data_IF_648279183985
#
_entry.id   IF_648279183985
#
_cell.length_a   1.000
_cell.length_b   1.000
_cell.length_c   1.000
_cell.angle_alpha   90.00
_cell.angle_beta   90.00
_cell.angle_gamma   90.00
#
_symmetry.space_group_name_H-M   'P 1'
#
loop_
_entity.id
_entity.type
_entity.pdbx_description
1 polymer ?
#
# COMPACT_ATOMS: atom_id res chain seq x y z
N UNK A 1 -42.95 -68.07 -22.10
CA UNK A 1 -42.98 -68.70 -22.85
C UNK A 1 -43.00 -68.38 -24.48
N UNK A 2 -42.42 -69.19 -25.15
CA UNK A 2 -41.25 -69.63 -24.55
C UNK A 2 -39.99 -69.29 -26.17
N UNK A 3 -38.35 -69.34 -25.15
CA UNK A 3 -37.68 -70.57 -26.14
C UNK A 3 -37.10 -70.01 -27.85
N UNK A 4 -35.64 -70.19 -27.80
CA UNK A 4 -35.25 -70.49 -29.18
C UNK A 4 -33.57 -69.68 -29.23
N UNK A 5 -33.13 -70.98 -28.31
CA UNK A 5 -31.38 -71.45 -28.76
C UNK A 5 -30.86 -71.55 -29.84
N UNK A 6 -29.84 -71.30 -30.29
CA UNK A 6 -29.17 -72.48 -31.05
C UNK A 6 -28.07 -71.96 -31.25
N UNK A 7 -26.70 -72.05 -31.02
CA UNK A 7 -25.61 -73.05 -32.00
C UNK A 7 -24.08 -72.47 -32.36
N UNK A 8 -23.19 -72.25 -31.81
CA UNK A 8 -22.08 -72.54 -32.37
C UNK A 8 -21.40 -72.32 -33.47
N UNK A 9 -20.16 -71.88 -33.66
CA UNK A 9 -19.48 -71.68 -34.76
C UNK A 9 -18.04 -71.03 -34.64
N UNK A 10 -17.21 -71.81 -33.97
CA UNK A 10 -15.72 -71.47 -34.14
C UNK A 10 -15.23 -71.40 -35.30
N UNK A 11 -14.02 -70.58 -35.38
CA UNK A 11 -12.48 -70.56 -36.43
C UNK A 11 -11.72 -70.55 -35.26
N UNK A 12 -10.89 -71.40 -35.67
CA UNK A 12 -9.51 -71.04 -34.74
C UNK A 12 -8.62 -69.68 -35.95
N UNK A 13 -7.80 -68.98 -35.55
CA UNK A 13 -7.23 -68.51 -36.25
C UNK A 13 -5.58 -67.70 -35.37
N UNK A 14 -5.17 -68.89 -35.85
CA UNK A 14 -3.30 -68.65 -35.02
C UNK A 14 -2.84 -66.77 -35.80
N UNK A 15 -2.62 -66.32 -34.57
CA UNK A 15 -1.80 -65.33 -34.50
C UNK A 15 -0.27 -65.33 -33.86
N UNK A 16 0.42 -65.11 -35.10
CA UNK A 16 1.97 -64.66 -35.21
C UNK A 16 2.86 -63.69 -33.97
N UNK A 17 3.18 -64.13 -32.94
CA UNK A 17 4.26 -63.61 -32.44
C UNK A 17 5.12 -62.56 -32.49
N UNK A 18 5.13 -61.82 -33.07
CA UNK A 18 6.36 -60.71 -33.15
C UNK A 18 6.86 -59.91 -32.27
N UNK A 19 7.36 -60.22 -31.58
CA UNK A 19 8.37 -60.02 -30.53
C UNK A 19 9.07 -58.44 -30.83
N UNK A 20 8.23 -57.18 -30.76
CA UNK A 20 8.94 -55.81 -30.54
C UNK A 20 9.60 -55.57 -29.08
N UNK A 21 10.67 -56.03 -29.38
CA UNK A 21 11.81 -55.63 -28.28
C UNK A 21 11.70 -54.42 -28.24
N UNK A 22 11.35 -53.47 -27.34
CA UNK A 22 10.70 -51.98 -26.87
C UNK A 22 11.83 -51.63 -25.70
N UNK A 23 13.54 -51.18 -26.39
CA UNK A 23 13.90 -50.73 -25.41
C UNK A 23 13.69 -49.59 -24.79
N UNK A 24 13.34 -49.74 -23.45
CA UNK A 24 12.67 -49.07 -21.98
C UNK A 24 13.43 -47.99 -21.99
N UNK A 25 13.83 -46.59 -22.27
CA UNK A 25 14.87 -46.15 -21.88
C UNK A 25 14.40 -45.62 -20.27
N UNK A 26 15.80 -46.18 -19.55
CA UNK A 26 15.21 -45.58 -17.97
C UNK A 26 14.89 -43.96 -17.74
N UNK A 27 14.37 -43.89 -17.02
CA UNK A 27 13.86 -42.26 -16.89
C UNK A 27 14.93 -41.42 -16.54
N UNK A 28 15.81 -40.61 -17.40
CA UNK A 28 16.94 -39.51 -16.87
C UNK A 28 16.52 -39.03 -15.25
N UNK A 29 17.11 -39.51 -14.39
CA UNK A 29 17.39 -38.72 -13.18
C UNK A 29 16.73 -37.42 -13.17
N UNK A 30 15.95 -36.57 -12.67
CA UNK A 30 15.38 -35.54 -12.92
C UNK A 30 16.33 -34.76 -11.99
N UNK A 31 16.47 -33.62 -13.01
CA UNK A 31 17.42 -32.37 -12.72
C UNK A 31 16.59 -31.75 -11.21
N UNK A 32 17.71 -32.11 -10.24
CA UNK A 32 17.11 -31.11 -8.86
C UNK A 32 17.14 -30.05 -9.45
N UNK A 33 15.63 -29.18 -8.82
CA UNK A 33 15.30 -27.84 -8.55
C UNK A 33 16.28 -27.03 -8.81
N UNK A 34 16.39 -26.30 -9.12
CA UNK A 34 17.36 -25.22 -9.59
C UNK A 34 16.65 -24.32 -8.44
N UNK A 35 18.02 -23.72 -7.66
CA UNK A 35 17.52 -22.68 -6.56
C UNK A 35 16.86 -21.57 -6.94
N UNK A 36 15.84 -21.28 -6.48
CA UNK A 36 15.18 -19.98 -7.10
C UNK A 36 16.10 -19.13 -7.41
N UNK A 37 16.04 -17.71 -8.27
CA UNK A 37 16.84 -16.56 -8.35
C UNK A 37 16.60 -16.14 -7.08
N UNK A 38 17.89 -15.19 -6.50
CA UNK A 38 17.75 -14.95 -4.98
C UNK A 38 16.88 -13.25 -5.66
N UNK A 39 15.77 -13.40 -4.42
CA UNK A 39 14.78 -12.13 -4.50
C UNK A 39 15.91 -10.86 -4.27
N UNK A 40 15.44 -9.76 -4.99
CA UNK A 40 16.06 -8.62 -4.70
C UNK A 40 15.14 -8.31 -3.87
N UNK A 41 16.22 -7.71 -2.32
CA UNK A 41 15.14 -6.97 -1.10
C UNK A 41 14.34 -6.01 -1.84
N UNK A 42 13.24 -5.22 -1.38
CA UNK A 42 12.66 -4.32 -1.58
C UNK A 42 13.12 -3.27 -0.92
N UNK A 43 13.45 -2.10 -1.51
CA UNK A 43 14.41 -0.97 -1.54
C UNK A 43 13.61 0.24 -2.40
N UNK A 44 12.10 0.73 -1.13
CA UNK A 44 11.31 1.39 -1.29
C UNK A 44 11.37 2.87 -0.90
N UNK A 45 10.27 3.58 -1.28
CA UNK A 45 10.17 5.19 -0.81
C UNK A 45 8.80 5.51 -1.17
N UNK A 46 8.16 6.25 -0.11
CA UNK A 46 6.88 6.83 0.05
C UNK A 46 6.94 8.31 -0.93
N UNK A 47 6.29 8.39 -1.86
CA UNK A 47 6.33 9.77 -2.46
C UNK A 47 4.74 10.53 -2.39
N UNK A 48 4.38 11.27 -1.56
CA UNK A 48 3.44 12.21 -0.85
C UNK A 48 3.16 12.98 -1.63
N UNK A 49 1.92 12.96 -1.83
CA UNK A 49 1.43 14.24 -3.00
C UNK A 49 0.25 15.02 -2.30
N UNK A 50 -0.20 14.71 -0.91
CA UNK A 50 -1.46 15.30 0.07
C UNK A 50 -0.40 17.19 -0.02
N UNK A 51 -1.54 17.66 0.05
CA UNK A 51 -0.88 19.35 0.48
C UNK A 51 0.30 19.33 -0.59
N UNK A 52 0.89 18.57 -1.83
CA UNK A 52 2.41 19.11 -2.59
C UNK A 52 3.42 18.31 -1.60
N UNK A 53 3.33 17.63 -0.71
CA UNK A 53 4.44 17.36 0.36
C UNK A 53 5.56 17.09 -0.49
N UNK A 54 5.91 16.12 -1.11
CA UNK A 54 6.96 16.08 -2.10
C UNK A 54 6.45 16.88 -3.22
N UNK A 55 5.77 16.08 -4.05
CA UNK A 55 5.22 16.66 -5.48
C UNK A 55 3.63 17.00 -5.36
N UNK A 56 3.37 17.82 -6.15
CA UNK A 56 3.95 18.83 -7.36
C UNK A 56 4.83 19.87 -6.21
N UNK A 57 5.99 20.03 -6.97
CA UNK A 57 6.53 21.56 -6.43
C UNK A 57 5.45 22.87 -6.38
N UNK A 58 5.18 23.51 -5.58
CA UNK A 58 4.90 24.77 -5.19
C UNK A 58 5.05 25.78 -6.43
N UNK A 59 5.80 25.51 -6.70
CA UNK A 59 6.58 26.78 -8.19
C UNK A 59 5.67 26.41 -9.10
N UNK A 60 5.18 24.98 -9.59
CA UNK A 60 4.13 24.77 -10.82
C UNK A 60 2.98 25.71 -10.57
N UNK A 61 2.56 25.72 -9.31
CA UNK A 61 1.15 26.34 -9.69
C UNK A 61 0.97 27.85 -9.43
N UNK A 62 2.48 28.44 -9.52
CA UNK A 62 2.67 29.76 -10.04
C UNK A 62 3.12 30.00 -11.52
N UNK A 63 3.09 29.19 -12.32
CA UNK A 63 3.16 29.11 -13.36
C UNK A 63 2.34 29.81 -14.61
N UNK A 64 3.14 30.77 -15.25
CA UNK A 64 2.03 31.82 -16.06
C UNK A 64 0.99 31.00 -17.60
N UNK A 65 1.50 29.87 -17.37
CA UNK A 65 1.03 28.88 -18.34
C UNK A 65 0.77 27.76 -18.38
N UNK A 66 -0.20 26.80 -19.14
CA UNK A 66 -0.41 25.49 -18.30
C UNK A 66 0.87 24.53 -19.18
N UNK A 67 1.39 25.13 -20.04
CA UNK A 67 2.55 24.29 -20.54
C UNK A 67 4.01 23.98 -19.68
N UNK A 68 4.14 25.81 -19.08
CA UNK A 68 5.05 25.78 -18.19
C UNK A 68 4.78 24.82 -16.87
N UNK A 69 3.60 24.81 -16.41
CA UNK A 69 2.81 24.22 -14.97
C UNK A 69 3.15 22.44 -15.18
N UNK A 70 2.98 21.81 -16.45
CA UNK A 70 3.01 20.81 -16.75
C UNK A 70 5.04 20.13 -17.05
N UNK A 71 5.71 21.25 -17.38
CA UNK A 71 6.77 21.24 -17.61
C UNK A 71 7.63 21.11 -15.98
N UNK A 72 7.35 21.52 -15.50
CA UNK A 72 8.00 22.13 -14.11
C UNK A 72 7.68 20.67 -13.38
N UNK A 73 6.21 20.33 -13.68
CA UNK A 73 5.26 18.72 -12.92
C UNK A 73 6.25 17.93 -13.32
N UNK A 74 6.21 17.65 -14.19
CA UNK A 74 7.11 16.31 -15.28
C UNK A 74 8.78 16.46 -14.84
N UNK A 75 9.30 17.65 -14.74
CA UNK A 75 10.52 17.80 -14.49
C UNK A 75 10.95 17.14 -13.34
N UNK A 76 10.02 17.74 -12.18
CA UNK A 76 10.41 17.02 -10.74
C UNK A 76 10.04 15.92 -10.42
N UNK A 77 9.11 15.19 -11.44
CA UNK A 77 9.29 13.79 -10.62
C UNK A 77 10.07 13.19 -11.76
N UNK A 78 10.72 13.29 -12.85
CA UNK A 78 11.87 12.74 -13.63
C UNK A 78 13.15 12.92 -12.79
N UNK A 79 13.42 14.08 -11.89
CA UNK A 79 14.14 14.43 -11.27
C UNK A 79 14.29 13.29 -9.64
N UNK A 80 13.38 13.43 -9.10
CA UNK A 80 13.08 12.34 -8.13
C UNK A 80 13.36 10.73 -8.54
N UNK A 81 12.81 10.28 -9.98
CA UNK A 81 13.20 9.25 -9.90
C UNK A 81 14.60 8.75 -10.17
N UNK A 82 15.37 9.81 -10.92
CA UNK A 82 16.64 9.82 -10.95
C UNK A 82 17.58 10.21 -9.72
N UNK A 83 16.87 10.49 -8.40
CA UNK A 83 17.50 10.64 -7.03
C UNK A 83 17.00 9.23 -6.37
N UNK A 84 16.20 8.28 -7.18
CA UNK A 84 15.85 7.13 -6.38
C UNK A 84 16.84 6.53 -7.05
N UNK A 85 17.15 6.49 -8.57
CA UNK A 85 18.23 5.20 -8.67
C UNK A 85 19.11 5.30 -8.70
N UNK A 86 19.86 6.67 -8.23
CA UNK A 86 21.37 7.21 -7.29
C UNK A 86 21.42 6.48 -6.21
N UNK A 87 20.40 6.66 -5.42
CA UNK A 87 20.24 5.80 -4.06
C UNK A 87 20.04 4.24 -3.86
N UNK A 88 19.70 3.78 -5.18
CA UNK A 88 19.70 2.28 -5.52
C UNK A 88 18.00 1.81 -4.90
N UNK A 89 17.12 3.05 -5.46
CA UNK A 89 15.70 2.50 -4.93
C UNK A 89 14.92 1.64 -6.03
N UNK A 90 14.22 0.65 -5.79
CA UNK A 90 13.82 0.25 -6.83
C UNK A 90 12.01 -0.13 -6.85
N UNK A 91 11.76 0.52 -6.35
CA UNK A 91 10.35 0.25 -6.11
C UNK A 91 9.74 1.60 -5.22
N UNK A 92 8.90 2.41 -5.91
CA UNK A 92 8.28 3.79 -5.73
C UNK A 92 6.62 4.06 -5.23
N UNK A 93 6.16 4.11 -3.91
CA UNK A 93 5.14 4.12 -3.32
C UNK A 93 4.45 5.78 -3.67
N UNK A 94 3.65 5.41 -4.74
CA UNK A 94 3.18 6.81 -4.95
C UNK A 94 1.66 7.21 -5.01
N UNK A 95 1.46 8.33 -4.21
CA UNK A 95 0.34 8.61 -3.35
C UNK A 95 -0.03 9.23 -4.67
N UNK A 96 -1.45 8.33 -5.22
CA UNK A 96 -2.28 9.05 -6.47
C UNK A 96 -3.66 9.27 -6.33
N UNK A 97 -3.90 9.04 -4.32
CA UNK A 97 -5.15 9.13 -3.95
C UNK A 97 -4.99 10.03 -3.03
N UNK A 98 -4.23 10.52 -2.51
CA UNK A 98 -4.33 11.62 -1.34
C UNK A 98 -5.39 11.81 -0.34
N UNK A 99 -6.52 12.22 -1.23
CA UNK A 99 -7.99 12.68 -0.48
C UNK A 99 -9.10 12.19 -1.24
N UNK A 100 -10.16 12.73 -1.49
CA UNK A 100 -11.32 12.01 -2.62
C UNK A 100 -11.36 12.73 -3.72
N UNK A 101 -9.90 12.79 -4.23
CA UNK A 101 -9.51 13.29 -5.50
C UNK A 101 -8.26 12.60 -5.91
N UNK A 102 -8.36 12.20 -7.52
CA UNK A 102 -7.00 11.28 -8.02
C UNK A 102 -6.12 12.56 -9.30
N UNK A 103 -5.20 11.46 -9.01
CA UNK A 103 -3.48 12.01 -10.12
C UNK A 103 -3.93 10.94 -11.11
N UNK A 104 -4.39 10.62 -11.64
CA UNK A 104 -5.16 10.23 -12.93
C UNK A 104 -6.15 10.11 -13.33
N UNK A 105 -6.11 10.17 -14.83
CA UNK A 105 -7.64 10.71 -15.46
C UNK A 105 -8.44 9.19 -14.91
N UNK A 106 -9.54 9.65 -13.94
CA UNK A 106 -10.60 8.49 -13.31
C UNK A 106 -12.02 9.09 -13.96
N UNK A 107 -13.02 8.12 -14.11
CA UNK A 107 -14.25 8.22 -14.38
C UNK A 107 -15.43 8.76 -12.97
N UNK A 108 -14.19 8.48 -12.64
CA UNK A 108 -15.32 7.99 -10.64
C UNK A 108 -15.12 9.08 -9.49
N UNK A 109 -13.52 10.11 -9.91
CA UNK A 109 -12.98 10.76 -8.92
C UNK A 109 -12.53 12.37 -9.58
N UNK A 110 -12.85 13.34 -9.31
CA UNK A 110 -12.32 14.13 -10.26
C UNK A 110 -10.51 14.65 -9.65
N UNK A 111 -10.01 15.73 -10.59
CA UNK A 111 -8.49 15.95 -10.45
C UNK A 111 -8.12 16.74 -9.49
N UNK A 112 -7.37 16.32 -8.44
CA UNK A 112 -6.86 16.94 -7.25
C UNK A 112 -6.54 18.58 -7.71
N UNK A 113 -6.98 19.20 -6.99
CA UNK A 113 -6.49 20.49 -6.65
C UNK A 113 -5.07 20.55 -6.89
N UNK A 114 -4.08 19.61 -6.10
CA UNK A 114 -2.63 19.85 -5.84
C UNK A 114 -1.55 19.96 -7.48
N UNK A 115 -2.44 19.78 -8.13
CA UNK A 115 -2.32 19.71 -9.79
C UNK A 115 -2.43 21.07 -10.54
N UNK A 116 -2.99 22.10 -10.08
CA UNK A 116 -4.00 23.12 -10.97
C UNK A 116 -4.45 23.94 -9.86
N UNK A 117 -4.46 23.58 -9.02
CA UNK A 117 -4.67 24.89 -7.82
C UNK A 117 -6.14 24.74 -7.93
N UNK A 118 -6.97 23.89 -8.36
CA UNK A 118 -8.40 23.65 -8.54
C UNK A 118 -8.57 22.21 -8.55
N UNK A 119 -9.90 21.45 -7.72
CA UNK A 119 -9.92 20.42 -7.66
C UNK A 119 -11.19 20.00 -9.06
N UNK A 120 -11.23 19.28 -9.61
CA UNK A 120 -11.86 18.84 -10.38
C UNK A 120 -11.54 19.98 -12.13
N UNK A 121 -10.39 20.27 -12.22
CA UNK A 121 -9.80 21.16 -13.14
C UNK A 121 -8.54 19.90 -13.82
N UNK A 122 -8.35 19.90 -15.00
CA UNK A 122 -7.98 19.26 -16.22
C UNK A 122 -6.21 19.51 -16.09
N UNK A 123 -5.27 18.95 -15.17
CA UNK A 123 -4.28 19.34 -15.23
C UNK A 123 -3.37 19.44 -17.01
N UNK A 124 -4.13 18.91 -18.15
CA UNK A 124 -3.63 18.87 -19.42
C UNK A 124 -2.56 17.64 -19.81
N UNK A 125 -2.60 16.59 -18.75
CA UNK A 125 -1.62 15.29 -18.74
C UNK A 125 -1.92 14.66 -17.53
N UNK A 126 -1.78 13.15 -17.75
CA UNK A 126 -2.04 12.11 -16.91
C UNK A 126 -1.20 11.91 -15.75
N UNK A 127 -1.09 12.49 -14.67
CA UNK A 127 0.51 12.32 -13.68
C UNK A 127 0.84 10.67 -13.29
N UNK A 128 -0.12 9.93 -13.09
CA UNK A 128 -0.08 8.34 -13.18
C UNK A 128 0.62 7.48 -14.23
N UNK A 129 0.17 8.26 -15.44
CA UNK A 129 0.38 7.49 -16.80
C UNK A 129 1.99 7.93 -17.11
N UNK A 130 2.44 9.22 -16.46
CA UNK A 130 3.78 9.76 -16.51
C UNK A 130 4.58 9.28 -15.53
N UNK A 131 4.40 9.30 -14.59
CA UNK A 131 4.85 7.96 -13.38
C UNK A 131 4.91 6.82 -13.84
N UNK A 132 4.53 6.24 -14.57
CA UNK A 132 4.80 4.69 -14.68
C UNK A 132 5.40 4.64 -16.30
N UNK A 133 5.49 5.57 -16.85
CA UNK A 133 6.03 5.45 -17.97
C UNK A 133 7.82 5.33 -17.80
N UNK A 134 8.30 6.44 -16.78
CA UNK A 134 9.38 7.19 -16.44
C UNK A 134 10.10 6.27 -15.07
N UNK A 135 9.40 5.99 -14.35
CA UNK A 135 10.00 4.79 -13.36
C UNK A 135 9.96 3.18 -14.16
N UNK A 136 9.45 2.79 -14.90
CA UNK A 136 9.66 1.66 -15.24
C UNK A 136 10.95 1.87 -16.56
N UNK A 137 10.91 2.67 -17.29
CA UNK A 137 12.38 3.07 -18.00
C UNK A 137 13.31 2.58 -17.31
N UNK A 138 13.64 3.09 -15.94
CA UNK A 138 14.25 3.34 -14.81
C UNK A 138 14.44 1.95 -14.23
N UNK A 139 13.59 0.79 -14.76
CA UNK A 139 13.54 -0.21 -13.76
C UNK A 139 12.89 0.09 -12.31
N UNK A 140 12.44 0.99 -12.21
CA UNK A 140 12.01 1.07 -10.73
C UNK A 140 10.40 0.77 -10.99
N UNK A 141 9.83 -0.01 -9.79
CA UNK A 141 8.19 -0.52 -9.36
C UNK A 141 7.12 0.58 -9.20
N UNK A 142 6.13 0.94 -9.23
CA UNK A 142 4.90 1.73 -8.87
C UNK A 142 4.25 1.24 -8.60
N UNK A 143 3.82 1.03 -6.54
CA UNK A 143 2.94 0.93 -6.75
C UNK A 143 1.81 2.38 -6.16
N UNK A 144 0.70 2.23 -6.53
CA UNK A 144 -0.59 3.12 -6.64
C UNK A 144 -0.97 3.55 -4.86
N UNK A 145 -0.52 4.37 -3.95
CA UNK A 145 -0.96 4.68 -3.11
C UNK A 145 -2.34 5.48 -2.53
N UNK A 146 -2.95 5.46 -1.88
CA UNK A 146 -4.54 5.32 -2.06
C UNK A 146 -4.97 5.50 -0.47
N UNK A 147 -5.22 6.72 -0.29
CA UNK A 147 -6.23 6.89 1.55
C UNK A 147 -7.40 6.75 0.73
N UNK A 148 -8.11 5.39 1.46
CA UNK A 148 -9.49 5.08 0.84
C UNK A 148 -10.36 6.01 1.33
N UNK A 149 -10.40 6.21 2.79
CA UNK A 149 -11.95 6.91 3.28
C UNK A 149 -11.51 8.79 3.20
N UNK A 150 -10.61 8.93 3.01
CA UNK A 150 -10.31 10.53 2.99
C UNK A 150 -11.01 11.11 2.31
N UNK A 151 -11.83 12.16 2.74
CA UNK A 151 -12.52 12.92 1.31
C UNK A 151 -11.88 13.98 1.04
N UNK A 152 -11.39 14.89 2.47
CA UNK A 152 -10.80 16.54 2.04
C UNK A 152 -9.52 16.35 3.51
N UNK A 153 -9.12 17.90 3.06
CA UNK A 153 -7.50 17.73 4.53
C UNK A 153 -8.32 18.86 5.36
N UNK A 154 -9.44 19.68 5.21
CA UNK A 154 -9.86 20.13 6.06
C UNK A 154 -11.47 20.29 5.89
N UNK A 155 -12.69 20.93 6.94
CA UNK A 155 -13.45 20.91 6.70
C UNK A 155 -14.68 22.94 6.35
N UNK A 156 -13.32 23.30 6.02
CA UNK A 156 -13.19 24.94 5.57
C UNK A 156 -14.77 25.30 4.71
N UNK A 157 -15.55 26.31 4.81
CA UNK A 157 -16.43 26.73 3.60
C UNK A 157 -15.88 26.83 2.26
N UNK A 158 -14.65 27.15 2.07
CA UNK A 158 -13.84 26.66 0.62
C UNK A 158 -13.77 25.76 0.14
N UNK A 159 -13.42 24.55 0.97
CA UNK A 159 -13.21 23.24 0.53
C UNK A 159 -14.84 22.75 0.13
N UNK A 160 -15.88 23.02 0.99
CA UNK A 160 -17.42 22.80 0.56
C UNK A 160 -17.65 23.44 -0.54
N UNK A 161 -17.53 24.79 -1.02
CA UNK A 161 -17.88 25.44 -2.19
C UNK A 161 -17.28 24.54 -3.56
N UNK A 162 -15.81 24.29 -3.29
CA UNK A 162 -14.66 23.74 -4.61
C UNK A 162 -15.14 22.51 -4.38
N UNK A 163 -15.73 21.84 -3.73
CA UNK A 163 -16.23 20.17 -3.93
C UNK A 163 -17.66 20.24 -4.56
N UNK A 164 -18.39 20.94 -3.74
CA UNK A 164 -19.92 20.99 -4.44
C UNK A 164 -19.99 21.66 -6.27
N UNK A 165 -18.89 22.51 -6.51
CA UNK A 165 -18.67 22.89 -7.52
C UNK A 165 -18.29 21.57 -8.65
N UNK A 166 -18.08 21.12 -7.84
CA UNK A 166 -17.42 19.82 -9.51
C UNK A 166 -18.42 18.85 -9.93
N UNK A 167 -20.10 19.36 -8.97
CA UNK A 167 -21.21 19.02 -9.75
C UNK A 167 -21.22 19.67 -11.21
N UNK A 168 -20.59 20.80 -12.02
CA UNK A 168 -20.83 21.23 -12.96
C UNK A 168 -19.51 20.94 -13.88
N UNK A 169 -18.76 20.00 -13.50
CA UNK A 169 -17.68 19.20 -14.26
C UNK A 169 -17.61 17.97 -14.02
N UNK A 170 -18.16 17.17 -14.51
CA UNK A 170 -18.05 15.55 -14.13
C UNK A 170 -16.45 15.17 -14.63
N UNK A 171 -16.23 13.88 -13.97
CA UNK A 171 -16.46 13.47 -12.53
C UNK A 171 -16.64 14.42 -11.16
N UNK A 172 -17.53 14.21 -11.06
CA UNK A 172 -18.22 14.91 -9.85
C UNK A 172 -17.32 14.65 -8.12
N UNK A 173 -17.21 15.16 -7.30
CA UNK A 173 -16.23 15.01 -5.89
C UNK A 173 -17.61 13.84 -5.37
N UNK A 174 -17.42 12.85 -4.44
CA UNK A 174 -17.98 12.31 -3.61
C UNK A 174 -18.80 12.89 -2.64
N UNK A 175 -18.21 14.10 -2.38
CA UNK A 175 -18.65 14.51 -1.18
C UNK A 175 -20.01 15.08 -1.99
N UNK A 176 -20.03 15.90 -3.07
CA UNK A 176 -21.16 16.21 -3.47
C UNK A 176 -22.63 15.67 -3.93
N UNK A 177 -21.64 14.13 -4.80
CA UNK A 177 -22.65 13.24 -5.15
C UNK A 177 -23.29 12.41 -4.00
N UNK A 178 -22.93 12.24 -2.78
CA UNK A 178 -23.07 10.89 -1.77
C UNK A 178 -23.32 11.82 -0.34
N UNK A 179 -23.97 13.19 -0.08
CA UNK A 179 -23.67 13.55 1.15
C UNK A 179 -24.48 12.91 2.46
N UNK A 180 -24.89 11.61 2.45
CA UNK A 180 -25.16 10.89 3.37
C UNK A 180 -23.92 9.79 3.67
N UNK A 181 -23.40 9.71 2.53
CA UNK A 181 -21.82 8.77 3.00
C UNK A 181 -20.92 9.65 3.73
N UNK A 182 -20.69 10.77 4.37
CA UNK A 182 -19.76 11.90 4.69
C UNK A 182 -19.61 11.95 6.08
N UNK A 183 -19.00 11.84 7.02
CA UNK A 183 -18.85 12.25 8.06
C UNK A 183 -17.73 12.83 8.52
N UNK A 184 -17.59 13.79 9.41
CA UNK A 184 -16.01 14.69 9.98
C UNK A 184 -16.13 13.59 11.47
N UNK A 185 -14.78 14.01 11.29
CA UNK A 185 -14.14 13.64 12.26
C UNK A 185 -12.82 14.26 12.18
N UNK A 186 -11.80 14.67 13.01
CA UNK A 186 -10.39 15.08 13.10
C UNK A 186 -10.27 16.27 12.03
N UNK A 187 -11.24 17.64 12.29
CA UNK A 187 -11.08 18.47 11.23
C UNK A 187 -10.99 18.01 9.54
N UNK A 188 -11.11 17.20 9.32
CA UNK A 188 -11.58 16.35 8.27
C UNK A 188 -13.31 15.71 8.06
N UNK A 189 -13.37 15.97 6.41
CA UNK A 189 -14.24 15.15 5.59
C UNK A 189 -13.55 13.78 5.34
N UNK A 190 -14.42 12.56 5.69
CA UNK A 190 -14.35 10.71 5.35
C UNK A 190 -15.45 10.36 4.99
N UNK A 191 -15.21 9.51 4.22
CA UNK A 191 -16.55 8.32 4.24
C UNK A 191 -16.83 7.31 5.19
N UNK A 192 -18.18 7.00 6.04
CA UNK A 192 -18.57 6.08 6.76
C UNK A 192 -17.96 5.23 5.69
N UNK A 193 -17.23 4.49 6.64
CA UNK A 193 -16.57 2.88 6.78
C UNK A 193 -17.79 1.50 7.30
N UNK A 194 -18.88 2.17 7.97
CA UNK A 194 -19.79 1.24 8.12
C UNK A 194 -20.76 1.01 6.81
N UNK A 195 -21.05 2.17 5.71
CA UNK A 195 -21.88 1.43 4.60
C UNK A 195 -20.82 0.23 3.73
N UNK A 196 -22.03 -0.09 3.29
CA UNK A 196 -21.56 -1.48 2.26
C UNK A 196 -21.63 -0.40 0.92
N UNK A 197 -22.36 0.55 0.25
CA UNK A 197 -21.83 1.15 -0.66
C UNK A 197 -21.06 2.24 -1.06
N UNK A 198 -20.46 2.77 0.45
CA UNK A 198 -19.01 3.03 0.54
C UNK A 198 -18.14 1.89 0.33
N UNK A 199 -17.69 1.16 0.45
CA UNK A 199 -16.91 -0.13 0.41
C UNK A 199 -16.87 -0.68 -1.22
N UNK A 200 -17.82 -0.31 -1.56
CA UNK A 200 -18.13 -0.92 -2.96
C UNK A 200 -17.39 0.17 -3.88
N UNK A 201 -17.82 1.70 -3.55
CA UNK A 201 -17.55 2.50 -4.14
C UNK A 201 -15.88 2.82 -4.17
N UNK A 202 -15.06 2.38 -3.06
CA UNK A 202 -13.93 2.61 -2.64
C UNK A 202 -13.06 1.58 -3.65
N UNK A 203 -14.06 -0.04 -3.75
CA UNK A 203 -13.04 -1.14 -4.57
C UNK A 203 -13.53 -0.69 -6.01
N UNK A 204 -14.66 0.03 -6.59
CA UNK A 204 -14.69 0.49 -8.00
C UNK A 204 -13.33 1.45 -8.18
N UNK A 205 -12.93 2.39 -7.12
CA UNK A 205 -11.60 3.40 -7.35
C UNK A 205 -10.73 2.29 -7.62
N UNK A 206 -10.50 1.25 -6.78
CA UNK A 206 -9.12 0.65 -7.27
C UNK A 206 -9.28 -0.51 -8.11
N UNK A 207 -10.66 -0.66 -8.95
CA UNK A 207 -10.66 -1.76 -9.94
C UNK A 207 -10.26 -0.35 -10.72
N UNK A 208 -10.77 0.24 -11.13
CA UNK A 208 -10.19 1.52 -12.31
C UNK A 208 -9.19 1.97 -12.55
N UNK A 209 -7.98 1.89 -11.09
CA UNK A 209 -6.82 1.96 -11.56
C UNK A 209 -5.87 0.64 -11.72
N UNK A 210 -6.31 -0.39 -11.62
CA UNK A 210 -6.05 -1.31 -12.28
C UNK A 210 -6.42 -2.14 -13.21
N UNK A 211 -7.71 -1.87 -13.98
CA UNK A 211 -8.07 -2.12 -14.92
C UNK A 211 -6.81 -1.59 -16.32
N UNK A 212 -7.07 0.21 -15.86
CA UNK A 212 -6.85 1.10 -16.88
C UNK A 212 -5.11 1.28 -17.30
N UNK A 213 -4.46 0.71 -15.86
CA UNK A 213 -3.15 1.33 -15.69
C UNK A 213 -1.87 0.40 -15.37
N UNK A 214 -0.94 0.29 -15.45
CA UNK A 214 0.27 -0.92 -15.83
C UNK A 214 0.75 -0.67 -13.76
N UNK A 215 0.41 -0.73 -13.22
CA UNK A 215 0.43 -0.38 -11.90
C UNK A 215 1.29 -1.39 -11.29
N UNK A 216 2.31 -2.00 -10.47
CA UNK A 216 2.85 -3.08 -9.70
C UNK A 216 2.40 -3.46 -8.60
N UNK A 217 1.83 -2.71 -7.99
CA UNK A 217 0.61 -2.32 -6.81
C UNK A 217 -0.19 -1.29 -6.64
N UNK A 218 -0.89 -1.85 -5.40
CA UNK A 218 -1.76 -1.35 -4.44
C UNK A 218 -1.99 -1.05 -3.14
N UNK A 219 -1.46 0.18 -2.51
CA UNK A 219 -1.40 0.65 -1.21
C UNK A 219 -2.20 1.05 -0.06
N UNK A 220 -3.03 0.57 0.58
CA UNK A 220 -4.15 1.65 1.23
C UNK A 220 -2.26 1.97 2.68
N UNK A 221 -2.94 3.27 3.08
CA UNK A 221 -2.00 3.72 4.09
C UNK A 221 -2.68 3.06 5.52
N UNK A 222 -2.25 4.05 6.82
CA UNK A 222 -3.02 3.38 8.32
C UNK A 222 -4.31 4.30 8.26
N UNK A 223 -4.49 5.10 7.64
CA UNK A 223 -5.65 5.76 8.15
C UNK A 223 -7.04 5.32 7.78
N UNK A 224 -8.32 4.42 8.46
CA UNK A 224 -9.10 3.74 8.39
C UNK A 224 -10.31 4.49 9.09
N UNK A 225 -11.03 4.30 10.10
CA UNK A 225 -11.18 5.56 10.90
C UNK A 225 -10.66 6.50 11.38
N UNK A 226 -10.88 7.59 10.86
CA UNK A 226 -10.92 8.99 11.52
C UNK A 226 -10.55 9.57 12.27
N UNK A 227 -11.26 8.88 13.84
CA UNK A 227 -11.64 9.65 15.01
C UNK A 227 -10.27 10.02 15.66
N UNK A 228 -10.31 10.57 16.47
CA UNK A 228 -9.77 10.74 17.95
C UNK A 228 -10.71 10.59 18.99
N UNK A 229 -10.24 10.57 20.16
CA UNK A 229 -10.75 10.90 22.00
C UNK A 229 -11.75 12.21 22.04
N UNK A 230 -10.64 12.77 21.06
CA UNK A 230 -11.51 14.49 21.54
C UNK A 230 -12.64 15.08 19.96
N UNK A 231 -12.28 14.25 18.44
CA UNK A 231 -13.17 13.97 17.63
C UNK A 231 -13.79 12.98 17.18
N UNK A 232 -14.45 12.36 17.57
CA UNK A 232 -15.64 11.16 17.45
C UNK A 232 -16.03 11.03 16.37
N UNK A 233 -15.65 9.84 15.28
CA UNK A 233 -16.96 9.94 14.37
C UNK A 233 -18.35 9.56 14.91
N UNK A 234 -19.31 10.13 14.14
CA UNK A 234 -20.81 9.75 14.03
C UNK A 234 -20.79 9.06 12.62
N UNK A 235 -21.05 7.94 13.81
CA UNK A 235 -21.83 6.75 13.00
C UNK A 235 -22.63 5.96 13.78
N UNK A 236 -23.47 6.48 14.36
CA UNK A 236 -24.38 5.61 15.48
C UNK A 236 -25.48 5.26 14.65
N UNK A 237 -26.16 6.26 13.04
CA UNK A 237 -27.09 5.75 13.01
C UNK A 237 -26.70 4.44 12.30
N UNK A 238 -25.71 4.46 11.48
CA UNK A 238 -25.09 3.41 10.49
C UNK A 238 -24.73 1.81 11.66
N UNK A 239 -24.83 2.26 12.69
CA UNK A 239 -23.91 0.94 13.66
C UNK A 239 -25.59 0.46 14.15
N UNK A 240 -26.41 1.02 14.37
CA UNK A 240 -27.68 0.62 14.26
C UNK A 240 -28.79 0.11 13.66
N UNK A 241 -28.30 0.29 12.21
CA UNK A 241 -28.64 -0.26 11.06
C UNK A 241 -27.92 -1.33 10.70
N UNK A 242 -26.30 -1.77 11.01
CA UNK A 242 -25.93 -2.43 10.20
C UNK A 242 -25.18 -3.22 11.06
N UNK A 243 -24.87 -2.78 12.71
CA UNK A 243 -24.31 -3.64 13.92
C UNK A 243 -24.95 -4.46 14.43
N UNK A 244 -25.78 -5.19 13.91
CA UNK A 244 -26.75 -6.28 14.79
C UNK A 244 -25.79 -7.38 14.43
N UNK A 245 -25.70 -8.16 15.94
CA UNK A 245 -25.05 -9.67 15.76
C UNK A 245 -23.75 -8.98 16.43
N UNK A 246 -23.13 -8.14 16.10
CA UNK A 246 -21.85 -7.59 16.58
C UNK A 246 -21.93 -7.90 18.61
N UNK A 247 -20.56 -7.93 19.23
CA UNK A 247 -20.51 -7.56 20.22
C UNK A 247 -20.81 -6.40 21.52
N UNK A 248 -20.36 -5.54 20.43
CA UNK A 248 -20.42 -4.02 20.50
C UNK A 248 -19.82 -3.52 19.39
N UNK A 249 -19.72 -1.97 18.75
CA UNK A 249 -19.86 -0.84 18.28
C UNK A 249 -17.44 -1.21 17.30
N UNK A 250 -17.10 -1.02 18.17
CA UNK A 250 -15.37 -1.58 18.09
C UNK A 250 -15.38 -2.72 17.39
N UNK A 251 -16.15 -4.00 17.66
CA UNK A 251 -15.86 -5.05 16.49
C UNK A 251 -16.74 -4.58 15.48
N UNK A 252 -17.84 -4.40 15.27
CA UNK A 252 -18.39 -4.02 14.02
C UNK A 252 -17.43 -3.10 13.33
N UNK A 253 -17.11 -1.92 13.90
CA UNK A 253 -15.75 -0.77 12.99
C UNK A 253 -14.82 -2.03 12.41
N UNK A 254 -14.23 -3.09 13.56
CA UNK A 254 -13.17 -3.67 12.39
C UNK A 254 -13.19 -4.78 11.56
N UNK A 255 -14.74 -4.85 11.92
CA UNK A 255 -15.24 -5.91 10.61
C UNK A 255 -16.30 -4.66 9.37
N UNK A 256 -15.87 -3.68 9.56
CA UNK A 256 -16.38 -2.96 8.24
C UNK A 256 -14.85 -3.01 7.62
N UNK A 257 -13.57 -2.56 7.84
CA UNK A 257 -12.48 -3.13 7.75
C UNK A 257 -11.83 -3.52 7.28
N UNK A 258 -12.09 -4.83 7.28
CA UNK A 258 -12.06 -6.22 7.22
C UNK A 258 -12.76 -6.30 5.93
N UNK A 259 -14.12 -6.07 5.73
CA UNK A 259 -14.96 -6.34 4.60
C UNK A 259 -14.54 -5.44 3.53
N UNK A 260 -13.59 -4.34 3.43
CA UNK A 260 -13.08 -3.43 2.78
C UNK A 260 -11.40 -4.56 1.86
N UNK A 261 -10.49 -4.86 2.92
CA UNK A 261 -9.90 -5.44 2.90
C UNK A 261 -9.85 -6.61 2.09
N UNK A 262 -11.25 -7.31 2.31
CA UNK A 262 -11.36 -8.34 1.74
C UNK A 262 -12.22 -8.25 -0.12
N UNK A 263 -12.90 -7.50 0.11
CA UNK A 263 -12.91 -6.81 -1.26
C UNK A 263 -11.83 -6.52 -2.36
N UNK A 264 -11.11 -5.97 -1.82
CA UNK A 264 -9.95 -5.19 -2.80
C UNK A 264 -9.18 -6.21 -2.58
N UNK A 265 -8.69 -7.01 -1.90
CA UNK A 265 -7.80 -8.29 -2.33
C UNK A 265 -8.44 -9.01 -3.27
N UNK A 266 -9.79 -9.72 -3.10
CA UNK A 266 -10.24 -10.14 -4.03
C UNK A 266 -10.45 -9.80 -5.56
N UNK A 267 -10.86 -8.23 -5.66
CA UNK A 267 -11.03 -7.55 -6.94
C UNK A 267 -9.13 -7.33 -7.59
N UNK A 268 -8.81 -7.39 -6.81
CA UNK A 268 -7.94 -6.70 -7.04
C UNK A 268 -6.87 -7.97 -8.00
N UNK A 269 -6.78 -9.36 -7.18
CA UNK A 269 -6.64 -10.82 -7.58
C UNK A 269 -7.44 -11.37 -8.83
N UNK A 270 -8.85 -10.79 -9.02
CA UNK A 270 -8.99 -10.93 -10.00
C UNK A 270 -9.20 -10.02 -11.50
N UNK A 271 -9.07 -9.13 -11.28
CA UNK A 271 -8.17 -8.24 -12.50
C UNK A 271 -6.90 -8.69 -12.89
N UNK A 272 -5.54 -8.59 -12.25
CA UNK A 272 -4.60 -9.06 -12.52
C UNK A 272 -3.87 -9.70 -11.40
N UNK A 273 -3.42 -10.57 -11.48
CA UNK A 273 -2.79 -11.32 -10.04
C UNK A 273 -1.62 -11.25 -9.79
N UNK A 274 -1.04 -10.29 -11.13
CA UNK A 274 0.48 -10.00 -10.88
C UNK A 274 0.50 -8.53 -9.48
N UNK A 275 -0.36 -7.73 -10.07
CA UNK A 275 -0.51 -7.12 -9.23
C UNK A 275 -0.70 -6.60 -7.48
N UNK A 276 0.19 -6.54 -7.20
CA UNK A 276 0.50 -6.48 -5.51
C UNK A 276 -0.39 -5.98 -4.88
N UNK A 277 -1.23 -6.23 -3.78
CA UNK A 277 -2.57 -5.69 -2.68
C UNK A 277 -1.65 -5.81 -1.57
N UNK A 278 -1.31 -4.22 -0.64
CA UNK A 278 -0.74 -4.22 0.34
C UNK A 278 -0.86 -3.18 1.27
N UNK A 279 -0.64 -2.74 2.58
CA UNK A 279 -1.48 -1.94 3.30
C UNK A 279 -0.02 -1.92 4.20
N UNK A 280 0.30 0.01 4.89
CA UNK A 280 0.57 0.45 5.48
C UNK A 280 0.15 0.86 6.61
N UNK A 281 0.08 0.20 7.93
CA UNK A 281 -0.41 0.20 8.83
C UNK A 281 0.36 1.07 9.88
N UNK A 282 -0.37 1.92 11.04
CA UNK A 282 0.41 2.38 12.21
C UNK A 282 1.71 1.19 12.92
N UNK A 283 2.70 1.15 13.42
CA UNK A 283 3.80 0.19 13.62
C UNK A 283 3.41 -0.96 14.65
N UNK A 284 2.36 -0.73 15.59
CA UNK A 284 1.96 -1.35 16.52
C UNK A 284 0.54 -1.75 16.45
N UNK A 285 0.05 -2.43 16.41
CA UNK A 285 -1.23 -3.39 16.04
C UNK A 285 -1.70 -3.10 17.30
N UNK A 286 -1.27 -3.80 18.65
CA UNK A 286 -1.65 -3.37 20.10
C UNK A 286 -0.68 -3.63 21.35
N UNK A 287 -0.67 -3.31 21.96
CA UNK A 287 0.56 -3.36 23.37
C UNK A 287 -0.03 -4.17 23.79
N UNK A 288 1.15 -5.24 24.26
CA UNK A 288 1.34 -6.49 25.20
C UNK A 288 0.00 -6.38 26.49
N UNK A 289 0.59 -5.29 26.69
CA UNK A 289 -0.65 -4.98 28.72
C UNK A 289 -2.21 -4.91 27.47
N UNK A 290 -2.86 -4.66 26.68
CA UNK A 290 -4.01 -4.80 26.33
C UNK A 290 -4.46 -6.25 25.54
N UNK A 291 -3.30 -6.80 25.16
CA UNK A 291 -3.59 -7.98 24.16
C UNK A 291 -2.19 -9.23 24.55
N UNK A 292 -2.56 -10.44 24.92
CA UNK A 292 -1.15 -11.23 24.83
C UNK A 292 -0.22 -11.21 23.86
N UNK A 293 -0.84 -11.20 22.43
CA UNK A 293 -0.60 -11.40 21.43
C UNK A 293 0.26 -10.44 21.02
N UNK A 294 -0.14 -8.96 21.69
CA UNK A 294 0.50 -7.49 21.07
C UNK A 294 2.26 -7.10 21.56
N UNK A 295 2.47 -6.70 20.66
CA UNK A 295 4.28 -5.79 21.39
C UNK A 295 4.60 -5.76 22.39
N UNK A 296 5.24 -5.63 22.97
CA UNK A 296 6.25 -5.42 23.93
C UNK A 296 6.24 -3.38 23.85
N UNK A 297 4.93 -2.83 23.72
CA UNK A 297 5.26 -1.68 23.24
C UNK A 297 4.20 -0.62 24.74
N UNK A 298 4.75 0.49 24.44
CA UNK A 298 3.52 1.67 25.15
C UNK A 298 2.81 2.34 24.05
N UNK A 299 2.70 2.22 23.14
CA UNK A 299 1.87 2.85 21.77
C UNK A 299 0.73 3.52 22.22
N UNK A 300 0.13 4.93 22.29
CA UNK A 300 -0.94 5.67 22.10
C UNK A 300 -2.35 5.52 21.53
N UNK A 301 -1.66 5.02 19.94
CA UNK A 301 -2.59 4.49 18.78
C UNK A 301 -2.33 3.36 17.96
N UNK A 302 -2.58 2.64 18.81
CA UNK A 302 -2.17 1.14 18.11
C UNK A 302 -3.51 0.65 17.24
N UNK A 303 -3.03 0.59 16.04
CA UNK A 303 -4.13 0.32 14.68
C UNK A 303 -5.41 -0.88 15.00
N UNK A 304 -5.37 -1.67 15.92
CA UNK A 304 -6.60 -2.10 16.27
C UNK A 304 -7.69 -1.13 16.83
N UNK A 305 -7.00 -0.20 18.01
CA UNK A 305 -7.92 0.18 19.03
C UNK A 305 -8.27 1.89 18.60
N UNK A 306 -7.09 2.28 17.58
CA UNK A 306 -7.04 3.76 17.32
C UNK A 306 -7.91 3.35 15.73
N UNK A 307 -7.46 2.90 14.94
CA UNK A 307 -7.77 2.75 13.49
C UNK A 307 -9.09 1.75 13.23
N UNK A 308 -9.34 0.57 14.23
CA UNK A 308 -10.17 0.14 13.91
C UNK A 308 -10.00 -1.39 12.96
N UNK A 309 -8.70 -1.11 12.64
CA UNK A 309 -7.79 -2.01 11.44
C UNK A 309 -7.15 -3.32 12.24
N UNK A 310 -7.36 -4.60 12.42
CA UNK A 310 -7.16 -5.41 12.97
C UNK A 310 -6.36 -6.34 11.79
N UNK A 311 -4.81 -5.37 11.55
CA UNK A 311 -4.09 -6.07 10.94
C UNK A 311 -2.96 -7.16 10.67
N UNK A 312 -3.29 -7.62 11.84
CA UNK A 312 -2.82 -8.69 12.56
C UNK A 312 -3.57 -10.19 11.49
N UNK A 313 -4.62 -9.73 12.01
CA UNK A 313 -5.88 -10.84 10.93
C UNK A 313 -5.85 -10.73 9.75
N UNK A 314 -5.78 -9.68 9.39
CA UNK A 314 -5.60 -9.44 7.59
C UNK A 314 -4.53 -10.02 6.99
N UNK A 315 -3.47 -10.45 7.82
CA UNK A 315 -2.05 -11.61 7.59
C UNK A 315 -2.12 -12.26 7.96
N UNK A 316 -2.45 -12.86 8.81
CA UNK A 316 -3.42 -14.30 8.89
C UNK A 316 -4.09 -15.00 8.06
N UNK A 317 -4.73 -14.09 7.43
CA UNK A 317 -6.31 -14.67 6.42
C UNK A 317 -5.76 -14.63 5.19
N UNK A 318 -4.08 -14.00 4.88
CA UNK A 318 -3.19 -14.39 3.61
C UNK A 318 -4.04 -13.59 2.85
N UNK A 319 -4.83 -12.63 2.64
CA UNK A 319 -6.04 -11.12 2.10
C UNK A 319 -4.57 -9.89 1.42
N UNK A 320 -3.23 -10.22 2.12
CA UNK A 320 -2.39 -8.64 1.36
C UNK A 320 -1.36 -10.02 1.33
N UNK A 321 -1.09 -9.29 0.32
CA UNK A 321 0.63 -9.79 -0.50
C UNK A 321 1.30 -9.64 -0.06
N UNK A 322 1.56 -8.02 0.49
CA UNK A 322 2.53 -7.48 1.83
C UNK A 322 2.26 -6.75 2.70
N UNK A 323 3.03 -6.59 4.13
CA UNK A 323 2.38 -5.47 4.85
C UNK A 323 3.47 -4.43 5.00
N UNK A 324 3.70 -3.38 5.17
CA UNK A 324 4.68 -2.38 5.28
C UNK A 324 4.21 -1.72 6.72
N UNK A 325 4.63 -1.75 7.81
CA UNK A 325 4.68 -1.24 9.18
C UNK A 325 5.41 -0.12 9.11
N UNK A 326 4.58 1.20 9.56
CA UNK A 326 5.31 2.34 9.74
C UNK A 326 6.23 2.08 11.09
N UNK A 327 7.73 1.93 10.71
CA UNK A 327 8.53 1.50 12.55
C UNK A 327 9.19 2.98 12.88
N UNK A 328 8.91 3.82 13.25
CA UNK A 328 8.85 5.01 12.72
C UNK A 328 10.22 5.29 14.18
N UNK A 329 10.36 4.78 14.79
CA UNK A 329 11.23 4.64 16.20
C UNK A 329 12.40 4.50 16.65
N UNK A 330 13.56 5.17 16.84
CA UNK A 330 14.84 4.55 17.22
C UNK A 330 14.90 3.02 17.67
N UNK A 331 15.85 2.35 17.83
CA UNK A 331 15.95 1.44 19.08
C UNK A 331 15.95 1.86 20.42
N UNK A 332 16.08 2.90 20.63
CA UNK A 332 16.83 3.52 22.17
C UNK A 332 14.92 4.09 22.78
N UNK A 333 14.26 4.03 21.54
CA UNK A 333 12.93 4.46 22.13
C UNK A 333 11.78 3.81 22.79
N UNK A 334 11.95 3.23 24.29
CA UNK A 334 12.21 2.34 25.69
C UNK A 334 10.42 1.83 24.92
N UNK A 335 9.42 3.10 25.22
CA UNK A 335 8.00 2.64 24.89
C UNK A 335 7.24 2.35 23.76
N UNK A 336 8.36 2.06 22.53
CA UNK A 336 8.25 1.40 21.18
C UNK A 336 9.59 1.49 20.54
N UNK A 337 9.88 0.76 20.89
CA UNK A 337 11.75 0.04 20.13
C UNK A 337 11.26 -0.09 18.88
N UNK A 338 12.20 -0.10 17.66
CA UNK A 338 12.43 -0.71 16.42
C UNK A 338 12.56 -2.02 16.99
N UNK A 339 13.58 -2.77 17.03
CA UNK A 339 13.50 -3.75 17.02
C UNK A 339 12.71 -4.76 17.65
N UNK A 340 11.93 -4.31 18.98
CA UNK A 340 10.75 -4.99 19.47
C UNK A 340 9.90 -5.09 18.71
N UNK A 341 9.12 -4.14 17.30
CA UNK A 341 8.63 -3.89 16.63
C UNK A 341 9.01 -4.88 15.15
N UNK A 342 9.84 -4.88 14.90
CA UNK A 342 10.45 -5.37 14.02
C UNK A 342 10.20 -6.80 13.83
N UNK A 343 11.05 -7.49 14.89
CA UNK A 343 11.01 -8.94 15.48
C UNK A 343 9.42 -9.22 15.66
N UNK A 344 8.51 -8.48 16.26
CA UNK A 344 7.11 -8.99 16.60
C UNK A 344 6.34 -8.96 15.22
N UNK A 345 6.62 -8.29 14.15
CA UNK A 345 6.05 -7.77 12.46
C UNK A 345 6.78 -9.52 12.01
N UNK A 346 7.63 -9.54 12.27
CA UNK A 346 8.63 -11.21 11.48
C UNK A 346 7.92 -12.28 12.11
N UNK A 347 7.72 -12.17 13.38
CA UNK A 347 6.37 -13.62 13.93
C UNK A 347 5.33 -13.08 13.62
N UNK A 348 4.71 -12.08 13.14
CA UNK A 348 3.20 -11.86 12.55
C UNK A 348 2.94 -12.23 11.04
N UNK A 349 4.29 -12.13 10.26
CA UNK A 349 3.99 -12.87 8.91
C UNK A 349 4.57 -14.23 8.56
N UNK A 350 5.18 -14.75 9.44
CA UNK A 350 5.56 -16.72 9.89
C UNK A 350 4.84 -17.33 9.60
N UNK A 351 5.09 -18.35 8.41
CA UNK A 351 4.17 -19.03 8.15
C UNK A 351 3.05 -18.62 7.09
N UNK A 352 2.87 -17.60 6.93
CA UNK A 352 1.82 -16.90 5.94
C UNK A 352 2.23 -16.42 4.15
N UNK A 353 1.87 -16.12 3.75
CA UNK A 353 1.98 -15.48 2.21
C UNK A 353 2.92 -14.68 2.25
N UNK A 354 2.49 -13.44 2.98
CA UNK A 354 2.52 -12.30 3.21
C UNK A 354 4.03 -11.77 3.71
N UNK A 355 4.30 -10.71 2.57
CA UNK A 355 5.89 -10.47 2.86
C UNK A 355 5.62 -9.30 3.77
N UNK A 356 6.57 -8.95 4.53
CA UNK A 356 6.73 -7.78 5.52
C UNK A 356 7.97 -6.81 5.06
N UNK A 357 7.63 -5.59 4.87
CA UNK A 357 8.70 -4.67 5.00
C UNK A 357 8.40 -3.29 5.63
N UNK A 358 9.84 -2.85 6.06
CA UNK A 358 9.65 -2.13 7.18
C UNK A 358 9.69 -0.82 6.52
N UNK A 359 8.60 -0.18 7.29
CA UNK A 359 8.51 1.32 6.99
C UNK A 359 9.56 1.97 8.28
N UNK A 360 10.53 3.17 7.42
CA UNK A 360 11.40 3.97 8.29
C UNK A 360 11.53 5.07 8.15
N UNK A 361 11.91 5.69 9.49
CA UNK A 361 11.98 7.12 9.37
C UNK A 361 12.69 8.06 8.90
N UNK A 362 12.90 8.47 7.10
CA UNK A 362 14.44 8.80 6.63
C UNK A 362 13.68 10.34 6.99
N UNK A 363 12.78 10.55 7.36
CA UNK A 363 12.64 12.38 7.90
C UNK A 363 13.18 12.47 8.69
N UNK A 364 12.94 11.62 9.94
CA UNK A 364 13.81 12.00 11.81
C UNK A 364 15.40 12.09 11.39
N UNK A 365 15.85 11.60 10.41
CA UNK A 365 17.13 11.31 10.18
C UNK A 365 17.59 13.06 10.16
N UNK A 366 18.99 13.09 10.84
CA UNK A 366 19.75 14.35 11.19
C UNK A 366 18.45 15.32 11.58
N UNK A 367 17.42 15.34 12.54
CA UNK A 367 16.23 16.18 13.13
C UNK A 367 17.14 16.10 14.37
N UNK A 368 17.29 17.27 15.36
CA UNK A 368 17.55 17.36 16.66
C UNK A 368 15.78 16.90 17.55
N UNK A 369 15.94 15.65 18.07
CA UNK A 369 15.07 15.49 19.20
C UNK A 369 15.25 15.30 20.43
N UNK A 370 14.99 15.75 21.63
CA UNK A 370 14.93 15.57 22.88
C UNK A 370 14.47 14.15 23.13
N UNK A 371 13.80 13.46 22.67
CA UNK A 371 13.20 11.83 23.22
C UNK A 371 13.67 11.07 22.00
N UNK A 372 14.59 11.33 21.14
CA UNK A 372 14.93 10.49 19.93
C UNK A 372 16.32 10.84 19.04
N UNK A 373 17.48 11.07 20.46
CA UNK A 373 18.87 11.49 20.44
C UNK A 373 19.34 10.77 19.09
N UNK A 374 19.28 9.62 19.13
CA UNK A 374 19.83 8.45 18.44
C UNK A 374 19.55 9.03 16.55
N UNK A 375 18.99 9.91 16.43
CA UNK A 375 18.45 10.31 15.06
C UNK A 375 19.75 11.59 14.63
N UNK A 376 20.41 12.00 15.21
CA UNK A 376 21.23 13.18 14.91
C UNK A 376 23.01 12.98 15.21
N UNK A 377 22.81 11.68 16.17
CA UNK A 377 24.14 11.36 15.77
C UNK A 377 24.98 10.57 14.74
N UNK A 378 25.97 11.59 14.53
CA UNK A 378 26.73 11.12 13.13
C UNK A 378 25.88 11.78 11.91
N UNK A 379 24.81 12.30 12.28
CA UNK A 379 23.82 12.74 11.24
C UNK A 379 22.69 11.33 11.12
N UNK A 380 22.48 11.04 12.04
CA UNK A 380 21.65 9.83 12.26
C UNK A 380 21.90 8.67 11.34
N UNK A 381 23.24 8.39 10.96
CA UNK A 381 23.98 6.78 10.03
C UNK A 381 23.69 5.58 10.83
N UNK A 382 24.71 5.83 12.25
CA UNK A 382 24.65 4.95 13.16
C UNK A 382 23.05 3.85 13.21
N UNK A 383 22.20 5.00 13.41
CA UNK A 383 20.46 4.01 13.94
C UNK A 383 19.99 3.77 12.32
N UNK A 384 20.52 4.48 11.58
CA UNK A 384 19.85 3.92 10.16
C UNK A 384 20.37 2.63 9.35
N UNK A 385 21.71 2.40 9.67
CA UNK A 385 22.61 1.16 10.09
C UNK A 385 21.87 0.18 10.43
N UNK A 386 21.85 0.31 12.06
CA UNK A 386 21.29 -0.37 13.09
C UNK A 386 19.94 -0.89 12.51
N UNK A 387 19.21 -0.29 11.91
CA UNK A 387 17.65 -0.67 11.13
C UNK A 387 17.82 -1.64 10.01
N UNK A 388 18.67 -0.78 9.05
CA UNK A 388 18.56 -1.68 8.19
C UNK A 388 19.40 -3.00 7.95
N UNK A 389 20.65 -3.41 9.28
CA UNK A 389 21.04 -4.10 9.32
C UNK A 389 20.04 -5.51 10.05
N UNK A 390 19.43 -4.89 11.12
CA UNK A 390 18.45 -5.95 11.40
C UNK A 390 17.79 -6.10 10.84
N UNK A 391 16.81 -5.34 9.41
CA UNK A 391 15.81 -5.61 8.26
C UNK A 391 16.28 -7.04 7.58
N UNK A 392 17.58 -6.56 7.24
CA UNK A 392 18.33 -7.43 6.20
C UNK A 392 18.79 -8.89 6.87
N UNK A 393 18.75 -8.86 8.36
CA UNK A 393 19.12 -10.37 9.14
C UNK A 393 18.06 -10.91 9.94
N UNK A 394 16.53 -10.28 9.38
CA UNK A 394 15.60 -11.09 9.98
C UNK A 394 14.74 -12.06 8.92
N UNK A 395 14.60 -13.10 9.81
CA UNK A 395 14.07 -14.19 8.53
C UNK A 395 12.38 -13.57 8.17
N UNK A 396 11.80 -13.76 7.22
CA UNK A 396 10.33 -13.09 6.65
C UNK A 396 10.42 -12.00 6.34
N UNK A 397 11.44 -10.90 6.66
CA UNK A 397 11.92 -9.77 6.35
C UNK A 397 12.30 -9.51 4.40
N UNK A 398 11.27 -8.78 4.17
CA UNK A 398 11.60 -8.32 2.75
C UNK A 398 11.79 -7.74 2.07
N UNK A 399 12.25 -6.01 2.86
CA UNK A 399 13.15 -5.20 2.35
C UNK A 399 12.63 -3.78 3.33
N UNK A 400 12.64 -2.88 3.20
CA UNK A 400 12.94 -1.61 3.43
C UNK A 400 11.94 -0.27 3.12
N UNK A 401 11.30 0.24 3.25
CA UNK A 401 10.36 1.42 2.47
C UNK A 401 10.76 2.48 3.63
N UNK A 402 11.38 4.06 2.56
CA UNK A 402 11.94 4.87 3.23
C UNK A 402 10.34 6.17 3.35
N UNK A 403 10.31 6.63 4.03
CA UNK A 403 9.40 7.72 4.79
C UNK A 403 10.56 9.19 4.93
N UNK A 404 10.27 9.85 3.86
CA UNK A 404 9.49 9.99 2.18
C UNK A 404 10.52 10.54 1.78
N UNK A 405 10.47 10.82 0.38
CA UNK A 405 11.07 11.11 -1.29
C UNK A 405 11.84 12.47 -1.27
N UNK A 406 11.13 13.54 -0.14
CA UNK A 406 11.80 14.93 -0.58
C UNK A 406 13.14 14.67 0.23
N UNK A 407 13.34 13.72 1.21
CA UNK A 407 14.53 13.48 2.19
C UNK A 407 15.49 13.12 1.58
N UNK A 408 15.62 12.40 0.18
CA UNK A 408 16.67 12.16 -0.45
C UNK A 408 17.27 13.70 -0.79
N UNK A 409 16.95 14.51 -0.84
CA UNK A 409 17.54 15.68 -1.01
C UNK A 409 17.70 16.81 -0.05
N UNK A 410 17.33 16.86 0.61
CA UNK A 410 17.28 18.10 2.14
C UNK A 410 18.83 17.67 2.91
N UNK A 411 19.23 18.58 3.03
CA UNK A 411 20.61 18.71 3.54
C UNK A 411 20.99 18.05 4.76
N UNK A 412 19.34 18.11 5.82
CA UNK A 412 19.90 17.22 7.20
C UNK A 412 20.11 15.41 6.79
N UNK A 413 19.89 15.24 6.08
CA UNK A 413 20.03 13.54 5.64
C UNK A 413 21.05 13.38 4.38
N UNK A 414 21.90 14.08 4.37
CA UNK A 414 22.88 14.27 3.27
C UNK A 414 23.72 12.67 3.37
N UNK A 415 24.40 12.81 4.55
CA UNK A 415 25.28 12.04 5.45
C UNK A 415 24.33 10.20 5.21
N UNK A 416 23.41 10.32 5.35
CA UNK A 416 22.42 9.39 5.39
C UNK A 416 21.94 8.84 3.89
N UNK A 417 22.13 9.78 3.00
CA UNK A 417 21.56 9.51 1.59
C UNK A 417 23.42 8.65 0.87
N UNK A 418 24.50 9.36 1.67
CA UNK A 418 25.76 8.98 0.94
C UNK A 418 25.29 7.60 1.00
N UNK A 419 25.43 7.08 2.72
CA UNK A 419 25.19 6.00 3.13
C UNK A 419 24.58 5.02 2.37
N UNK A 420 23.51 5.72 2.15
CA UNK A 420 22.14 4.31 1.37
C UNK A 420 23.16 4.28 0.09
N UNK A 421 23.15 5.23 -0.92
CA UNK A 421 23.72 5.32 -2.12
C UNK A 421 25.32 4.57 -2.01
N UNK A 422 26.02 4.34 -0.90
CA UNK A 422 26.84 2.99 -0.63
C UNK A 422 26.27 2.00 -0.68
N UNK A 423 25.63 1.37 0.14
CA UNK A 423 25.24 0.31 0.87
C UNK A 423 24.06 -0.50 -0.25
N UNK A 424 23.18 0.44 -0.87
CA UNK A 424 22.42 -0.23 -2.18
C UNK A 424 23.18 -0.08 -3.86
N UNK A 425 24.19 0.06 -3.62
CA UNK A 425 24.47 0.75 -5.19
C UNK A 425 24.19 -0.85 -5.99
N UNK A 426 24.14 -0.94 -7.30
CA UNK A 426 23.68 -1.78 -8.05
C UNK A 426 24.64 -2.80 -8.12
N UNK A 427 24.81 -3.78 -8.14
CA UNK A 427 25.54 -5.24 -8.64
C UNK A 427 26.14 -5.23 -7.11
N UNK A 428 26.37 -5.09 -5.65
CA UNK A 428 26.74 -5.65 -4.49
C UNK A 428 25.98 -6.68 -4.05
#
# INVERSE_FOLDING_TARGET
>A
MPTGATKLGGWLLMAAMLGVSGCAKSPEPEKPPQPAPPVTPMRGIWLATVMGLDWPPAASLKAETAPERIRLQQQALTNALDDMVKTGINTVYFQVKPDGTALWRSDILPWSEVLTGTVGQDPGYDPLAFMLKEAHRRGIKVHAWLNPYRVSMNTRQQTIDALNQTLQSPPASVYALHPDWIRTANDRFALDPGLPDVRNWITGVVAEVVKNYDVDGIQFDDYFYYETPQSPLDDEKTYREYGKGFADKASWRRDNTLQLIKQVSATVRALKPAVAFGVSPAGVWRNKADDPAGSATQAGAPSYDAAYADTRQWVKLGLLDYIAPQLYWPFDREIVRYDVLANWWAEVVKDTPVRLYAGVALYKVGTPSASEPAWTVDGGVPELKRQLDLNESLPGMGGTILFRQRYLTEPQTDKAVEYLQTRWKPGQ
#
